data_IF_908627685078
#
_entry.id   IF_908627685078
#
_cell.length_a   1.000
_cell.length_b   1.000
_cell.length_c   1.000
_cell.angle_alpha   90.00
_cell.angle_beta   90.00
_cell.angle_gamma   90.00
#
_symmetry.space_group_name_H-M   'P 1'
#
loop_
_entity.id
_entity.type
_entity.pdbx_description
1 polymer ?
#
# COMPACT_ATOMS: atom_id res chain seq x y z
N UNK A 1 -41.17 -49.72 -57.61
CA UNK A 1 -39.45 -50.44 -57.56
C UNK A 1 -39.05 -50.35 -58.61
N UNK A 2 -36.91 -50.12 -58.36
CA UNK A 2 -36.62 -49.17 -57.00
C UNK A 2 -35.33 -48.66 -57.72
N UNK A 3 -34.49 -48.10 -57.36
CA UNK A 3 -33.01 -48.22 -56.75
C UNK A 3 -32.30 -47.34 -58.08
N UNK A 4 -31.55 -46.92 -57.99
CA UNK A 4 -29.77 -46.63 -57.69
C UNK A 4 -29.35 -45.76 -59.04
N UNK A 5 -28.25 -44.98 -58.53
CA UNK A 5 -27.21 -44.56 -58.83
C UNK A 5 -26.74 -44.30 -60.07
N UNK A 6 -25.61 -43.33 -60.54
CA UNK A 6 -25.09 -42.55 -59.69
C UNK A 6 -24.19 -41.46 -60.57
N UNK A 7 -23.91 -40.35 -60.64
CA UNK A 7 -22.13 -39.61 -61.03
C UNK A 7 -21.92 -39.68 -62.83
N UNK A 8 -21.69 -38.79 -63.58
CA UNK A 8 -20.56 -37.31 -62.78
C UNK A 8 -20.89 -36.38 -63.99
N UNK A 9 -20.58 -35.02 -63.35
CA UNK A 9 -20.44 -33.67 -64.01
C UNK A 9 -19.36 -33.31 -63.54
N UNK A 10 -17.99 -33.23 -64.01
CA UNK A 10 -16.73 -32.50 -63.51
C UNK A 10 -17.06 -31.03 -63.74
N UNK A 11 -16.80 -30.56 -62.54
CA UNK A 11 -16.80 -28.95 -61.90
C UNK A 11 -15.31 -28.78 -61.98
N UNK A 12 -14.59 -27.11 -62.44
CA UNK A 12 -14.30 -26.93 -62.65
C UNK A 12 -13.20 -26.21 -61.30
N UNK A 13 -12.51 -26.67 -60.51
CA UNK A 13 -12.05 -25.96 -59.34
C UNK A 13 -11.34 -24.58 -59.74
N UNK A 14 -12.36 -23.72 -58.55
CA UNK A 14 -11.23 -22.56 -58.40
C UNK A 14 -11.51 -22.60 -57.00
N UNK A 15 -9.62 -22.78 -56.93
CA UNK A 15 -9.30 -23.18 -55.67
C UNK A 15 -9.11 -21.73 -54.95
N UNK A 16 -9.84 -21.45 -54.01
CA UNK A 16 -10.22 -20.44 -53.14
C UNK A 16 -8.95 -20.68 -51.66
N UNK A 17 -7.78 -19.86 -51.94
CA UNK A 17 -6.65 -19.61 -50.83
C UNK A 17 -7.28 -19.35 -49.48
N UNK A 18 -7.07 -20.79 -48.82
CA UNK A 18 -7.84 -20.48 -46.99
C UNK A 18 -6.15 -19.88 -46.90
N UNK A 19 -6.22 -18.50 -45.52
CA UNK A 19 -5.86 -17.92 -45.06
C UNK A 19 -5.27 -16.84 -45.06
N UNK A 20 -5.75 -15.79 -45.09
CA UNK A 20 -6.03 -14.20 -44.62
C UNK A 20 -6.94 -14.17 -44.20
N UNK A 21 -7.92 -14.53 -43.66
CA UNK A 21 -8.80 -13.71 -42.56
C UNK A 21 -8.95 -13.84 -41.26
N UNK A 22 -8.12 -15.05 -41.19
CA UNK A 22 -8.50 -15.15 -39.74
C UNK A 22 -7.25 -14.07 -38.37
N UNK A 23 -6.33 -13.14 -38.67
CA UNK A 23 -5.40 -12.73 -37.94
C UNK A 23 -5.99 -11.37 -37.48
N UNK A 24 -7.54 -11.05 -36.88
CA UNK A 24 -8.04 -9.73 -36.77
C UNK A 24 -9.49 -9.94 -36.00
N UNK A 25 -10.00 -10.99 -35.11
CA UNK A 25 -11.37 -11.65 -34.63
C UNK A 25 -10.57 -12.45 -33.37
N UNK A 26 -10.01 -11.37 -32.28
CA UNK A 26 -9.80 -12.14 -31.12
C UNK A 26 -11.11 -11.58 -30.34
N UNK A 27 -12.11 -12.97 -30.50
CA UNK A 27 -13.02 -13.17 -29.75
C UNK A 27 -13.07 -11.91 -28.19
N UNK A 28 -13.97 -11.30 -28.03
CA UNK A 28 -13.67 -10.59 -27.40
C UNK A 28 -14.18 -11.53 -25.96
N UNK A 29 -13.16 -11.52 -25.40
CA UNK A 29 -12.97 -12.05 -23.80
C UNK A 29 -14.55 -11.67 -23.26
N UNK A 30 -15.37 -12.45 -22.68
CA UNK A 30 -16.38 -12.57 -21.74
C UNK A 30 -16.31 -11.66 -20.26
N UNK A 31 -14.86 -11.56 -20.10
CA UNK A 31 -14.50 -10.77 -19.02
C UNK A 31 -13.87 -9.77 -19.05
N UNK A 32 -14.66 -8.81 -18.56
CA UNK A 32 -13.86 -7.39 -19.11
C UNK A 32 -13.13 -6.85 -18.11
N UNK A 33 -11.51 -6.56 -18.14
CA UNK A 33 -10.69 -6.44 -16.85
C UNK A 33 -11.28 -5.14 -16.14
N UNK A 34 -11.71 -4.20 -16.61
CA UNK A 34 -12.22 -2.58 -16.37
C UNK A 34 -13.60 -3.17 -15.30
N UNK A 35 -14.27 -3.98 -15.91
CA UNK A 35 -15.55 -4.55 -14.31
C UNK A 35 -15.23 -5.35 -13.64
N UNK A 36 -13.78 -6.33 -13.20
CA UNK A 36 -13.00 -6.72 -11.93
C UNK A 36 -12.49 -5.52 -11.39
N UNK A 37 -11.44 -4.85 -12.30
CA UNK A 37 -10.60 -3.59 -11.53
C UNK A 37 -11.66 -2.65 -10.70
N UNK A 38 -12.88 -2.28 -11.59
CA UNK A 38 -13.80 -1.27 -10.89
C UNK A 38 -15.17 -2.00 -9.47
N UNK A 39 -15.11 -3.35 -9.89
CA UNK A 39 -15.65 -3.92 -8.86
C UNK A 39 -14.75 -4.44 -7.38
N UNK A 40 -13.62 -4.69 -7.51
CA UNK A 40 -12.49 -4.85 -6.76
C UNK A 40 -12.15 -3.27 -6.11
N UNK A 41 -12.06 -2.16 -6.65
CA UNK A 41 -12.04 -0.97 -6.26
C UNK A 41 -12.69 -0.17 -5.45
N UNK A 42 -14.51 -0.71 -5.99
CA UNK A 42 -15.77 -0.22 -5.35
C UNK A 42 -15.89 -1.21 -3.84
N UNK A 43 -15.59 -2.69 -3.90
CA UNK A 43 -15.38 -3.12 -3.14
C UNK A 43 -14.38 -3.03 -1.81
N UNK A 44 -12.78 -2.35 -2.83
CA UNK A 44 -12.21 -1.72 -1.76
C UNK A 44 -11.97 -0.26 -0.74
N UNK A 45 -13.25 1.19 -1.49
CA UNK A 45 -13.44 1.93 -1.15
C UNK A 45 -14.95 1.81 0.02
N UNK A 46 -15.71 0.79 -0.67
CA UNK A 46 -16.79 0.97 0.64
C UNK A 46 -15.90 -0.46 1.81
N UNK A 47 -14.93 -1.17 1.96
CA UNK A 47 -14.72 -1.43 3.31
C UNK A 47 -13.71 -0.47 4.06
N UNK A 48 -13.39 0.50 2.56
CA UNK A 48 -12.40 1.68 3.37
C UNK A 48 -13.36 2.61 4.21
N UNK A 49 -14.32 2.74 3.46
CA UNK A 49 -15.56 3.53 4.37
C UNK A 49 -15.96 2.97 5.47
N UNK A 50 -16.88 1.79 5.40
CA UNK A 50 -16.96 1.28 6.86
C UNK A 50 -16.37 1.43 7.83
N UNK A 51 -14.62 1.06 7.57
CA UNK A 51 -13.60 0.66 8.85
C UNK A 51 -13.64 2.17 9.14
N UNK A 52 -13.62 3.03 8.37
CA UNK A 52 -13.46 4.87 8.94
C UNK A 52 -14.12 5.96 9.45
N UNK A 53 -15.37 5.15 8.95
CA UNK A 53 -16.58 5.28 9.74
C UNK A 53 -16.71 4.71 10.92
N UNK A 54 -16.10 3.52 11.28
CA UNK A 54 -16.38 3.17 12.35
C UNK A 54 -15.78 3.23 13.50
N UNK A 55 -14.02 3.50 13.10
CA UNK A 55 -13.07 4.39 14.08
C UNK A 55 -13.34 5.35 14.43
N UNK A 56 -14.06 6.61 13.64
CA UNK A 56 -14.59 8.17 13.93
C UNK A 56 -15.44 7.73 14.71
N UNK A 57 -16.44 7.25 14.52
CA UNK A 57 -17.48 6.97 15.60
C UNK A 57 -16.95 6.05 16.98
N UNK A 58 -16.00 5.66 17.35
CA UNK A 58 -15.61 4.39 17.78
C UNK A 58 -14.39 5.13 18.85
N UNK A 59 -13.88 4.40 19.85
CA UNK A 59 -13.25 4.39 20.97
C UNK A 59 -12.30 4.68 20.72
N UNK A 60 -11.15 3.95 19.66
CA UNK A 60 -9.99 4.07 18.51
C UNK A 60 -9.81 5.50 18.13
N UNK A 61 -10.52 6.63 18.36
CA UNK A 61 -10.28 7.68 17.27
C UNK A 61 -10.23 8.81 18.78
N UNK A 62 -8.99 8.43 19.82
CA UNK A 62 -8.23 9.31 20.28
C UNK A 62 -6.93 9.82 19.97
N UNK A 63 -5.99 10.62 20.42
CA UNK A 63 -5.06 10.98 20.43
C UNK A 63 -3.88 10.00 21.28
N UNK A 64 -3.23 9.19 20.75
CA UNK A 64 -2.08 8.68 21.26
C UNK A 64 -1.07 9.65 21.72
N UNK A 65 -0.98 9.46 22.87
CA UNK A 65 0.22 10.72 23.67
C UNK A 65 1.98 10.55 23.52
N UNK A 66 1.95 11.20 23.46
CA UNK A 66 3.76 11.36 23.15
C UNK A 66 4.28 10.62 24.42
N UNK A 67 4.28 10.58 25.47
CA UNK A 67 4.43 9.96 26.20
C UNK A 67 5.16 11.14 27.61
N UNK A 68 6.24 10.77 28.27
CA UNK A 68 7.22 11.52 29.23
C UNK A 68 8.50 12.15 28.46
N UNK A 69 9.24 11.72 27.43
CA UNK A 69 9.88 12.46 27.17
C UNK A 69 9.18 13.70 25.40
N UNK A 70 10.39 14.64 25.24
CA UNK A 70 10.22 15.32 24.20
C UNK A 70 10.97 15.15 23.39
N UNK A 71 10.33 15.20 21.97
CA UNK A 71 11.50 15.15 21.01
C UNK A 71 12.44 16.11 20.97
N UNK A 72 13.66 16.54 20.24
CA UNK A 72 14.46 17.38 20.66
C UNK A 72 14.25 18.04 19.61
N UNK A 73 15.00 19.25 19.79
CA UNK A 73 14.36 20.28 18.25
C UNK A 73 14.97 20.45 16.76
N UNK A 74 15.95 19.35 16.83
CA UNK A 74 16.44 19.08 15.73
C UNK A 74 15.44 17.74 14.94
N UNK A 75 14.84 17.12 15.66
CA UNK A 75 13.73 16.20 15.20
C UNK A 75 12.37 17.72 14.97
N UNK A 76 11.71 17.99 15.72
CA UNK A 76 10.58 19.20 16.06
C UNK A 76 10.92 20.47 14.38
N UNK A 77 11.84 20.99 14.23
CA UNK A 77 11.69 21.40 13.25
C UNK A 77 11.66 21.37 11.68
N UNK A 78 12.25 19.87 11.06
CA UNK A 78 11.63 19.24 9.86
C UNK A 78 10.49 18.95 9.51
N UNK A 79 9.74 18.08 11.20
CA UNK A 79 8.67 17.74 10.74
C UNK A 79 7.60 18.74 10.54
N UNK A 80 7.82 19.76 11.77
CA UNK A 80 6.87 20.93 11.12
C UNK A 80 6.80 21.69 9.69
N UNK A 81 8.26 21.81 9.59
CA UNK A 81 8.86 22.12 8.03
C UNK A 81 8.16 21.28 7.30
N UNK A 82 7.87 20.35 7.12
CA UNK A 82 6.92 18.89 6.23
C UNK A 82 6.01 18.88 6.33
N UNK A 83 5.24 19.21 7.71
CA UNK A 83 3.95 19.45 7.38
C UNK A 83 3.46 20.38 6.93
N UNK A 84 3.90 22.07 7.24
CA UNK A 84 3.63 23.66 6.17
C UNK A 84 3.42 23.33 5.16
N UNK A 85 4.66 22.59 4.57
CA UNK A 85 5.44 22.45 3.20
C UNK A 85 3.83 21.51 2.42
N UNK A 86 3.42 20.17 3.31
CA UNK A 86 2.57 19.62 3.22
C UNK A 86 1.08 20.15 2.46
N UNK A 87 0.84 21.24 3.80
CA UNK A 87 -0.10 21.57 3.76
C UNK A 87 -0.86 23.05 2.80
N UNK A 88 0.38 23.78 2.75
CA UNK A 88 0.06 24.82 1.86
C UNK A 88 0.19 24.23 0.43
N UNK A 89 1.23 22.97 -0.51
CA UNK A 89 1.05 23.17 -1.08
C UNK A 89 -0.59 21.91 -1.78
N UNK A 90 -1.13 21.88 -0.78
CA UNK A 90 -2.40 21.47 -0.95
C UNK A 90 -3.41 21.77 -1.31
N UNK A 91 -3.87 23.02 -1.45
CA UNK A 91 -4.41 24.12 -1.99
C UNK A 91 -4.27 23.64 -4.22
N UNK A 92 -2.65 24.34 -4.18
CA UNK A 92 -1.96 23.75 -5.28
C UNK A 92 -2.02 22.85 -5.83
N UNK A 93 -2.15 21.72 -5.37
CA UNK A 93 -2.41 20.43 -5.82
C UNK A 93 -3.90 20.73 -6.32
N UNK A 94 -5.28 21.00 -5.69
CA UNK A 94 -6.24 20.70 -5.76
C UNK A 94 -6.67 21.98 -6.88
N UNK A 95 -5.70 22.89 -7.25
CA UNK A 95 -5.45 23.55 -8.14
C UNK A 95 -5.52 23.43 -9.36
N UNK A 96 -4.45 22.26 -9.48
CA UNK A 96 -3.43 21.98 -10.35
C UNK A 96 -4.02 20.81 -11.10
N UNK A 97 -4.57 19.95 -10.31
CA UNK A 97 -5.22 18.53 -10.90
C UNK A 97 -6.27 18.36 -10.66
N UNK A 98 -7.39 19.23 -10.24
CA UNK A 98 -8.70 18.95 -10.21
C UNK A 98 -9.10 20.24 -10.87
N UNK A 99 -8.92 21.60 -10.36
CA UNK A 99 -10.19 22.94 -10.62
C UNK A 99 -9.70 23.32 -12.15
N UNK A 100 -7.97 23.43 -12.28
CA UNK A 100 -7.71 23.64 -13.48
C UNK A 100 -7.75 22.62 -14.68
N UNK A 101 -7.83 21.76 -14.61
CA UNK A 101 -8.27 20.48 -15.62
C UNK A 101 -9.70 20.99 -16.16
N UNK A 102 -10.32 20.54 -15.08
CA UNK A 102 -11.83 20.40 -15.17
C UNK A 102 -12.32 21.94 -15.98
N UNK A 103 -12.12 23.30 -15.40
CA UNK A 103 -12.37 24.22 -15.96
C UNK A 103 -11.62 24.38 -17.46
N UNK A 104 -10.66 24.14 -17.70
CA UNK A 104 -10.15 23.73 -19.57
C UNK A 104 -10.59 22.69 -20.49
N UNK A 105 -10.48 21.59 -19.91
CA UNK A 105 -10.79 20.20 -20.47
C UNK A 105 -12.46 19.82 -20.00
N UNK A 106 -13.01 20.26 -19.22
CA UNK A 106 -14.35 19.57 -18.49
C UNK A 106 -14.23 17.68 -18.65
N UNK A 107 -12.97 17.62 -17.72
CA UNK A 107 -12.67 15.64 -17.96
C UNK A 107 -11.79 15.99 -16.62
N UNK A 108 -11.58 14.58 -15.86
CA UNK A 108 -10.89 14.21 -14.87
C UNK A 108 -9.85 13.77 -15.53
N UNK A 109 -8.47 14.64 -15.24
CA UNK A 109 -7.42 13.96 -15.80
C UNK A 109 -6.68 12.21 -15.25
N UNK A 110 -5.92 11.74 -15.62
CA UNK A 110 -5.26 10.16 -15.51
C UNK A 110 -4.40 10.65 -14.05
N UNK A 111 -3.88 12.00 -13.93
CA UNK A 111 -3.26 12.33 -12.88
C UNK A 111 -4.05 12.67 -11.76
N UNK A 112 -4.86 13.64 -11.66
CA UNK A 112 -6.55 14.19 -11.02
C UNK A 112 -6.64 12.54 -10.36
N UNK A 113 -6.99 11.79 -10.97
CA UNK A 113 -7.61 10.37 -10.39
C UNK A 113 -6.74 9.50 -9.99
N UNK A 114 -4.90 9.71 -10.34
CA UNK A 114 -4.05 9.16 -9.51
C UNK A 114 -3.95 9.80 -8.49
N UNK A 115 -3.75 11.19 -7.74
CA UNK A 115 -4.33 12.05 -6.85
C UNK A 115 -5.06 11.68 -5.84
N UNK A 116 -6.13 11.11 -6.23
CA UNK A 116 -7.16 10.81 -5.35
C UNK A 116 -6.90 9.27 -5.20
N UNK A 117 -6.51 8.55 -5.96
CA UNK A 117 -6.16 7.07 -5.82
C UNK A 117 -5.08 6.40 -4.96
N UNK A 118 -4.04 7.52 -4.78
CA UNK A 118 -2.74 7.36 -3.76
C UNK A 118 -3.16 7.95 -2.89
N UNK A 119 -4.11 9.02 -2.60
CA UNK A 119 -4.31 9.28 -1.35
C UNK A 119 -5.50 7.90 -0.21
N UNK A 120 -6.13 7.84 -1.47
CA UNK A 120 -6.73 6.32 -1.14
C UNK A 120 -6.21 5.22 -0.71
N UNK A 121 -5.50 5.41 -1.09
CA UNK A 121 -4.12 4.02 -0.85
C UNK A 121 -3.54 4.11 0.25
N UNK A 122 -3.46 5.15 1.01
CA UNK A 122 -2.84 5.77 2.46
C UNK A 122 -3.77 4.42 3.43
N UNK A 123 -5.15 4.21 3.24
CA UNK A 123 -5.51 3.14 4.23
C UNK A 123 -5.27 2.19 4.76
N UNK A 124 -4.17 1.53 3.64
CA UNK A 124 -3.61 0.29 3.86
C UNK A 124 -2.51 0.93 4.44
N UNK A 125 -1.71 2.15 4.46
CA UNK A 125 -0.33 2.53 5.20
C UNK A 125 -0.46 1.16 6.59
N UNK A 126 -1.27 1.40 7.67
CA UNK A 126 -1.17 0.68 9.11
C UNK A 126 -1.12 -0.73 8.89
N UNK A 127 -1.34 -1.62 7.65
CA UNK A 127 -1.30 -3.12 7.16
C UNK A 127 -0.02 -3.29 7.52
N UNK A 128 1.35 -2.53 7.31
CA UNK A 128 2.57 -3.12 7.72
C UNK A 128 2.61 -3.53 9.15
N UNK A 129 1.68 -3.41 9.72
CA UNK A 129 1.54 -3.69 11.26
C UNK A 129 0.53 -4.29 11.86
N UNK A 130 0.07 -4.99 10.59
CA UNK A 130 -1.25 -6.29 11.20
C UNK A 130 -1.11 -7.36 11.57
N UNK A 131 0.09 -8.42 11.80
CA UNK A 131 0.42 -9.24 12.35
C UNK A 131 1.21 -8.93 13.44
N UNK A 132 2.40 -7.62 13.65
CA UNK A 132 3.43 -7.23 14.69
C UNK A 132 3.43 -5.86 14.40
N UNK A 133 4.30 -5.25 15.19
CA UNK A 133 4.39 -3.60 15.40
C UNK A 133 5.54 -3.58 14.76
N UNK A 134 5.82 -3.14 13.49
CA UNK A 134 6.72 -3.17 12.57
C UNK A 134 7.28 -2.19 12.85
N UNK A 135 6.57 -0.79 12.16
CA UNK A 135 7.06 0.24 11.92
C UNK A 135 6.00 1.15 12.87
N UNK A 136 6.85 2.21 13.47
CA UNK A 136 5.99 3.25 14.31
C UNK A 136 5.90 4.54 13.86
N UNK A 137 5.24 6.00 13.61
CA UNK A 137 5.36 7.06 13.76
C UNK A 137 5.52 7.80 14.72
N UNK A 138 6.43 9.13 14.97
CA UNK A 138 6.25 9.64 15.78
C UNK A 138 4.72 10.24 16.72
N UNK A 139 4.30 9.99 17.53
CA UNK A 139 3.34 10.59 17.52
C UNK A 139 2.98 11.82 18.80
N UNK A 140 3.88 12.48 18.15
CA UNK A 140 4.47 13.62 18.32
C UNK A 140 3.69 14.81 17.63
N UNK A 141 3.43 14.03 16.28
CA UNK A 141 2.83 14.88 15.15
C UNK A 141 1.25 14.50 15.49
N UNK A 142 0.40 15.25 14.69
CA UNK A 142 -0.90 15.52 14.73
C UNK A 142 -1.50 13.87 14.94
N UNK A 143 -2.25 13.59 15.56
CA UNK A 143 -2.67 12.16 15.20
C UNK A 143 -4.02 12.00 16.13
N UNK A 144 -5.07 10.62 15.61
CA UNK A 144 -5.71 10.36 16.40
C UNK A 144 -6.05 8.96 16.56
N UNK A 145 -5.01 8.28 16.93
CA UNK A 145 -4.96 6.99 16.48
C UNK A 145 -5.09 6.57 15.31
N UNK A 146 -5.10 5.23 15.14
CA UNK A 146 -5.35 4.61 13.17
C UNK A 146 -6.62 3.79 13.41
N UNK A 147 -7.17 3.26 12.39
CA UNK A 147 -8.00 2.81 11.99
C UNK A 147 -7.78 1.20 12.44
N UNK A 148 -6.42 0.63 12.62
CA UNK A 148 -6.18 -0.48 12.14
C UNK A 148 -6.83 -1.57 12.79
N UNK A 149 -7.37 -1.34 13.94
CA UNK A 149 -8.29 -1.93 14.88
C UNK A 149 -9.65 -1.88 14.77
N UNK A 150 -9.91 -1.45 13.43
CA UNK A 150 -11.39 -2.28 12.80
C UNK A 150 -11.16 -2.67 11.39
N UNK A 151 -10.27 -2.64 11.22
CA UNK A 151 -10.35 -3.79 9.79
C UNK A 151 -10.24 -5.23 10.41
N UNK A 152 -11.07 -5.70 9.51
CA UNK A 152 -11.60 -7.47 9.94
C UNK A 152 -10.56 -8.41 9.93
N UNK A 153 -10.11 -8.94 10.69
CA UNK A 153 -8.93 -10.18 11.17
C UNK A 153 -7.89 -9.41 11.81
N UNK A 154 -7.86 -7.99 12.12
CA UNK A 154 -6.65 -7.44 12.70
C UNK A 154 -6.06 -7.96 13.89
N UNK A 155 -4.23 -8.56 13.94
CA UNK A 155 -3.81 -9.45 14.56
C UNK A 155 -3.50 -8.79 15.80
N UNK A 156 -2.75 -7.87 15.54
CA UNK A 156 -1.43 -6.79 16.35
C UNK A 156 -2.26 -6.52 17.87
N UNK A 157 -2.00 -6.58 19.10
CA UNK A 157 -2.64 -6.17 19.90
C UNK A 157 -2.23 -4.60 20.08
N UNK A 158 -3.88 -3.83 20.12
CA UNK A 158 -3.73 -2.17 19.96
C UNK A 158 -4.85 -2.13 21.16
N UNK A 159 -5.02 -1.38 21.97
CA UNK A 159 -5.80 -0.09 22.82
C UNK A 159 -6.08 1.20 22.85
N UNK A 160 -7.48 1.73 22.62
CA UNK A 160 -7.83 3.01 22.84
C UNK A 160 -6.47 3.89 23.62
N UNK A 161 -5.85 5.04 22.34
CA UNK A 161 -4.85 5.80 22.89
C UNK A 161 -3.17 4.64 23.44
N UNK A 162 -3.46 3.94 22.75
CA UNK A 162 -1.80 2.88 23.20
C UNK A 162 -2.11 1.86 21.63
N UNK A 163 -1.83 2.96 20.58
CA UNK A 163 -1.41 1.80 19.47
C UNK A 163 -0.84 2.63 18.50
N UNK A 164 -0.49 2.10 17.56
CA UNK A 164 0.45 2.98 16.15
C UNK A 164 -0.35 4.23 15.99
N UNK A 165 0.05 5.41 16.11
CA UNK A 165 -0.75 6.22 15.50
C UNK A 165 -0.25 6.90 13.97
N UNK A 166 -1.06 7.13 13.33
CA UNK A 166 -1.19 7.67 11.70
C UNK A 166 -1.20 9.53 12.15
N UNK A 167 -0.28 10.32 11.51
CA UNK A 167 0.06 11.01 11.78
C UNK A 167 -1.04 11.55 10.28
N UNK A 168 -2.43 11.73 10.46
CA UNK A 168 -3.58 12.14 9.20
C UNK A 168 -2.93 12.95 8.56
N UNK A 169 -2.69 14.41 9.01
CA UNK A 169 -3.03 15.62 8.17
C UNK A 169 -1.36 15.46 7.44
N UNK A 170 -0.55 14.37 7.70
CA UNK A 170 0.81 14.77 7.05
C UNK A 170 0.81 13.35 6.12
N UNK A 171 0.54 12.37 6.75
CA UNK A 171 0.51 10.89 5.71
C UNK A 171 -0.65 10.98 4.22
N UNK A 172 -1.55 11.29 4.67
CA UNK A 172 -2.61 12.17 3.67
C UNK A 172 -2.28 12.70 2.47
N UNK A 173 -1.79 13.56 2.81
CA UNK A 173 -1.11 14.36 1.30
C UNK A 173 0.08 14.01 0.84
N UNK A 174 1.08 13.43 1.63
CA UNK A 174 2.60 12.36 1.21
C UNK A 174 2.05 11.70 0.41
N UNK A 175 1.12 10.82 0.60
CA UNK A 175 0.63 9.54 -0.51
C UNK A 175 0.27 10.05 -1.42
N UNK A 176 -0.64 11.20 -1.22
CA UNK A 176 -1.70 11.88 -2.37
C UNK A 176 -0.75 12.16 -3.51
N UNK A 177 -0.19 13.18 -3.15
CA UNK A 177 0.89 13.89 -3.98
C UNK A 177 2.13 13.68 -4.08
N UNK A 178 2.89 13.23 -2.97
CA UNK A 178 4.23 13.38 -3.02
C UNK A 178 4.71 11.34 -3.88
N UNK A 179 4.04 10.45 -3.69
CA UNK A 179 4.12 9.46 -4.16
C UNK A 179 3.82 9.58 -5.90
N UNK A 180 2.95 10.58 -5.97
CA UNK A 180 2.75 10.95 -7.51
C UNK A 180 3.49 11.75 -8.18
N UNK A 181 4.38 12.82 -7.14
CA UNK A 181 5.31 14.07 -7.85
C UNK A 181 6.56 12.55 -8.27
N UNK A 182 7.14 11.84 -6.84
CA UNK A 182 8.15 10.69 -7.41
C UNK A 182 7.40 9.68 -8.71
N UNK A 183 6.21 9.55 -8.84
CA UNK A 183 6.32 8.81 -9.96
C UNK A 183 5.99 9.43 -11.11
N UNK A 184 5.57 10.80 -11.09
CA UNK A 184 5.61 12.02 -12.13
C UNK A 184 7.13 11.84 -13.26
N UNK A 185 8.13 12.08 -11.72
CA UNK A 185 9.81 11.62 -12.12
C UNK A 185 10.65 10.74 -12.29
N UNK A 186 9.63 9.74 -11.98
CA UNK A 186 10.25 8.64 -12.32
C UNK A 186 9.80 8.17 -14.10
N UNK A 187 8.80 8.44 -14.24
CA UNK A 187 8.31 8.41 -15.92
C UNK A 187 8.65 9.27 -16.42
N UNK A 188 8.74 10.53 -16.15
CA UNK A 188 10.04 12.02 -16.64
C UNK A 188 11.88 10.80 -16.96
N UNK A 189 12.30 10.11 -16.19
CA UNK A 189 13.35 9.15 -15.86
C UNK A 189 13.09 7.97 -17.13
N UNK A 190 12.40 7.78 -17.10
CA UNK A 190 11.81 6.16 -18.18
C UNK A 190 11.81 6.96 -19.14
N UNK A 191 11.31 8.24 -19.60
CA UNK A 191 11.39 9.05 -20.86
C UNK A 191 12.70 9.09 -21.55
N UNK A 192 13.20 9.80 -20.31
CA UNK A 192 14.97 10.00 -20.37
C UNK A 192 16.10 9.04 -21.05
N UNK A 193 15.52 7.94 -20.82
CA UNK A 193 16.27 6.68 -20.53
C UNK A 193 15.67 6.12 -21.85
N UNK A 194 14.54 6.29 -22.64
CA UNK A 194 14.19 5.55 -24.09
C UNK A 194 14.99 6.75 -24.99
N UNK A 195 15.04 7.83 -24.71
CA UNK A 195 14.92 9.15 -25.63
C UNK A 195 16.74 8.72 -26.04
N UNK A 196 17.61 8.36 -25.24
CA UNK A 196 18.77 8.06 -24.76
C UNK A 196 19.24 6.72 -25.41
N UNK A 197 18.22 5.51 -25.24
CA UNK A 197 18.42 4.15 -25.97
C UNK A 197 17.15 4.07 -26.44
N UNK A 198 16.85 3.77 -27.62
CA UNK A 198 15.31 3.79 -27.85
C UNK A 198 15.17 2.07 -27.99
N UNK A 199 16.21 1.32 -28.09
CA UNK A 199 16.00 -0.60 -28.44
C UNK A 199 15.95 -0.75 -27.04
N UNK A 200 16.01 -0.04 -26.05
CA UNK A 200 15.65 -0.55 -24.46
C UNK A 200 14.65 -1.49 -24.45
N UNK A 201 14.45 -2.46 -23.74
CA UNK A 201 13.83 -3.38 -23.52
C UNK A 201 12.90 -2.78 -22.22
N UNK A 202 11.19 -2.89 -22.42
CA UNK A 202 10.74 -2.77 -21.06
C UNK A 202 10.86 -3.14 -19.63
N UNK A 203 11.28 -4.30 -19.74
CA UNK A 203 11.82 -4.85 -18.80
C UNK A 203 13.31 -4.51 -17.96
N UNK A 204 14.28 -3.76 -19.13
CA UNK A 204 15.38 -3.14 -18.46
C UNK A 204 14.88 -1.97 -18.19
N UNK A 205 14.30 -0.96 -18.71
CA UNK A 205 13.33 0.24 -18.08
C UNK A 205 12.76 0.21 -17.02
N UNK A 206 12.17 -0.74 -16.50
CA UNK A 206 11.74 -1.23 -15.25
C UNK A 206 12.69 -1.30 -14.56
N UNK A 207 13.47 -2.69 -14.17
CA UNK A 207 15.12 -2.56 -13.56
C UNK A 207 15.62 -1.26 -13.26
N UNK A 208 15.57 -0.58 -14.28
CA UNK A 208 16.35 1.01 -13.77
C UNK A 208 15.55 1.79 -12.85
N UNK A 209 13.99 2.07 -13.31
CA UNK A 209 13.38 2.64 -12.77
C UNK A 209 13.22 2.25 -11.06
N UNK A 210 13.39 0.89 -10.99
CA UNK A 210 13.26 0.56 -9.70
C UNK A 210 14.43 0.76 -9.23
N UNK A 211 15.79 0.09 -9.40
CA UNK A 211 16.84 0.88 -9.11
C UNK A 211 17.49 2.18 -8.45
N UNK A 212 16.65 3.24 -9.33
CA UNK A 212 16.92 4.53 -9.10
C UNK A 212 16.09 5.03 -7.85
N UNK A 213 14.59 3.95 -7.80
CA UNK A 213 13.52 4.07 -6.71
C UNK A 213 13.96 3.61 -5.58
N UNK A 214 14.91 2.92 -5.72
CA UNK A 214 15.43 2.20 -4.42
C UNK A 214 16.69 2.98 -3.40
N UNK A 215 17.78 3.46 -4.42
CA UNK A 215 18.48 4.80 -4.10
C UNK A 215 18.06 6.00 -3.74
N UNK A 216 16.95 6.53 -4.39
CA UNK A 216 16.29 7.50 -4.20
C UNK A 216 15.60 7.47 -2.55
N UNK A 217 14.89 6.39 -2.44
CA UNK A 217 14.11 5.78 -1.31
C UNK A 217 15.21 5.70 0.18
N UNK A 218 15.87 5.25 -0.33
CA UNK A 218 17.83 5.20 0.83
C UNK A 218 17.84 6.29 0.89
N UNK A 219 18.01 7.15 -0.01
CA UNK A 219 18.68 8.70 0.71
C UNK A 219 17.30 9.57 0.85
N UNK A 220 15.64 9.60 0.62
CA UNK A 220 14.99 10.46 1.53
C UNK A 220 14.79 9.66 2.89
N UNK A 221 14.48 8.40 2.72
CA UNK A 221 14.12 7.57 4.02
C UNK A 221 15.18 7.26 5.12
N UNK A 222 15.79 6.59 4.28
CA UNK A 222 17.10 6.18 5.42
C UNK A 222 18.39 7.20 5.88
N UNK A 223 18.13 8.23 4.80
CA UNK A 223 19.38 9.44 5.36
C UNK A 223 18.51 10.74 6.29
N UNK A 224 16.98 10.44 5.69
CA UNK A 224 16.40 12.39 6.21
C UNK A 224 14.90 12.13 6.92
N UNK A 225 14.32 10.76 6.23
CA UNK A 225 12.94 10.89 7.23
C UNK A 225 13.49 9.75 8.23
N UNK A 226 14.24 9.01 8.55
CA UNK A 226 14.38 8.43 9.74
C UNK A 226 15.39 8.82 10.81
N UNK A 227 16.19 9.33 10.73
CA UNK A 227 16.95 10.48 10.90
C UNK A 227 16.14 11.79 11.87
N UNK A 228 15.31 12.50 11.13
CA UNK A 228 14.21 13.76 11.82
C UNK A 228 13.34 12.99 12.82
N UNK A 229 13.57 11.27 12.73
CA UNK A 229 12.39 10.77 13.18
C UNK A 229 11.30 11.12 13.08
N UNK A 230 10.65 10.76 11.62
CA UNK A 230 9.35 10.89 11.03
C UNK A 230 8.58 9.70 11.47
N UNK A 231 9.39 8.44 11.27
CA UNK A 231 9.06 7.10 11.89
C UNK A 231 9.90 6.35 12.12
N UNK A 232 10.05 5.43 12.52
CA UNK A 232 10.91 4.71 13.13
C UNK A 232 10.67 3.22 12.39
N UNK A 233 11.64 1.84 12.37
CA UNK A 233 10.85 0.82 11.93
C UNK A 233 11.82 -0.40 13.38
N UNK A 234 10.72 -0.22 14.25
CA UNK A 234 11.58 -0.52 15.76
C UNK A 234 11.93 -2.49 15.51
N UNK A 235 10.88 -3.09 14.73
CA UNK A 235 10.24 -4.41 14.60
C UNK A 235 11.75 -4.95 13.25
N UNK A 236 12.46 -4.16 12.74
CA UNK A 236 13.21 -4.36 11.31
C UNK A 236 14.57 -5.64 12.03
N UNK A 237 14.44 -6.15 10.84
CA UNK A 237 15.79 -7.08 10.73
C UNK A 237 17.08 -6.83 11.00
N UNK A 238 18.00 -6.65 12.16
CA UNK A 238 19.47 -6.36 11.92
C UNK A 238 19.99 -6.51 11.58
N UNK A 239 20.38 -7.66 10.93
CA UNK A 239 21.32 -8.41 9.90
C UNK A 239 21.57 -7.99 8.45
N UNK A 240 20.04 -7.00 8.15
CA UNK A 240 19.91 -6.69 7.02
C UNK A 240 19.27 -5.29 7.13
N UNK A 241 19.82 -4.46 8.16
CA UNK A 241 19.61 -3.26 8.26
C UNK A 241 20.42 -2.74 8.50
N UNK A 242 20.40 -1.24 7.82
CA UNK A 242 21.77 0.17 8.09
C UNK A 242 21.29 0.85 9.13
N UNK A 243 22.27 1.12 10.46
CA UNK A 243 21.89 1.88 11.35
C UNK A 243 21.46 0.76 12.37
N UNK A 244 22.02 -0.66 12.02
CA UNK A 244 21.00 -1.84 13.31
C UNK A 244 21.32 -1.35 14.59
N UNK A 245 20.12 -1.39 15.14
CA UNK A 245 19.68 -1.34 16.64
C UNK A 245 19.84 0.26 17.63
N UNK A 246 19.66 1.38 16.43
CA UNK A 246 19.03 2.89 16.57
C UNK A 246 17.84 3.11 15.99
N UNK A 247 17.07 3.57 16.76
CA UNK A 247 15.82 4.59 16.19
C UNK A 247 15.33 4.83 14.84
N UNK A 248 16.19 4.93 14.26
CA UNK A 248 16.93 5.26 12.76
C UNK A 248 17.34 4.49 11.29
N UNK A 249 16.92 3.39 12.28
CA UNK A 249 17.48 2.14 11.53
C UNK A 249 16.96 1.73 10.28
N UNK A 250 17.57 2.02 9.05
CA UNK A 250 17.05 1.41 7.71
C UNK A 250 16.90 -0.32 6.85
N UNK A 251 15.66 -0.91 6.99
CA UNK A 251 15.68 -2.08 6.50
C UNK A 251 16.24 -1.77 5.04
N UNK A 252 17.51 -2.87 4.46
CA UNK A 252 17.30 -2.50 3.11
C UNK A 252 16.16 -2.99 2.38
N UNK A 253 15.32 -4.46 3.26
CA UNK A 253 14.29 -4.91 2.45
C UNK A 253 12.64 -3.77 2.38
N UNK A 254 13.25 -2.60 2.99
CA UNK A 254 12.07 -2.01 2.62
C UNK A 254 12.41 -0.96 1.90
N UNK A 255 13.42 -0.85 1.00
CA UNK A 255 13.59 0.18 0.05
C UNK A 255 14.09 -0.86 -1.52
N UNK A 256 14.31 -1.85 -1.01
CA UNK A 256 13.18 -3.38 -1.51
C UNK A 256 11.91 -3.16 -2.03
N UNK A 257 10.54 -3.26 -1.47
CA UNK A 257 9.70 -2.98 -1.23
C UNK A 257 8.86 -1.85 -1.91
N UNK A 258 9.27 -0.70 -1.41
CA UNK A 258 9.01 0.49 -2.08
C UNK A 258 9.51 0.94 -3.11
N UNK A 259 10.58 0.80 -3.86
CA UNK A 259 11.18 0.38 -5.07
C UNK A 259 10.25 -0.25 -5.73
N UNK A 260 9.73 -1.52 -5.53
CA UNK A 260 8.69 -1.92 -5.92
C UNK A 260 7.21 -1.51 -6.24
N UNK A 261 6.92 -0.81 -5.28
CA UNK A 261 5.31 0.03 -5.20
C UNK A 261 6.00 1.23 -6.23
N UNK A 262 6.73 1.84 -6.27
CA UNK A 262 7.26 3.25 -6.76
C UNK A 262 7.53 2.69 -8.51
N UNK A 263 8.48 1.42 -9.14
CA UNK A 263 8.37 1.25 -10.08
C UNK A 263 6.73 0.55 -10.55
N UNK A 264 6.13 -0.49 -9.85
CA UNK A 264 4.75 -0.48 -10.44
C UNK A 264 4.12 0.94 -11.10
N UNK A 265 4.29 1.51 -9.90
CA UNK A 265 2.87 3.34 -10.48
C UNK A 265 3.52 3.12 -11.45
N UNK A 266 4.88 3.66 -11.68
CA UNK A 266 5.64 3.92 -12.70
C UNK A 266 5.11 3.82 -13.79
N UNK A 267 5.01 1.75 -13.70
CA UNK A 267 4.61 1.03 -14.99
C UNK A 267 3.26 1.58 -15.35
N UNK A 268 2.30 1.62 -14.50
CA UNK A 268 0.94 2.35 -14.53
C UNK A 268 0.64 3.30 -15.20
N UNK A 269 1.32 4.22 -15.01
CA UNK A 269 1.25 5.79 -15.55
C UNK A 269 1.97 5.47 -16.75
N UNK A 270 3.40 5.09 -17.26
CA UNK A 270 3.88 5.29 -18.26
C UNK A 270 3.64 4.32 -19.15
N UNK A 271 3.09 3.12 -18.62
CA UNK A 271 2.41 2.41 -20.02
C UNK A 271 0.79 2.64 -20.14
N UNK A 272 0.91 3.63 -21.57
CA UNK A 272 -0.55 3.45 -21.43
C UNK A 272 -0.73 3.09 -23.23
N UNK A 273 -1.77 3.25 -23.29
CA UNK A 273 -2.14 3.45 -24.80
C UNK A 273 -2.09 4.11 -25.12
N UNK A 274 -2.68 4.30 -26.71
CA UNK A 274 -2.62 5.34 -27.69
C UNK A 274 -3.93 6.24 -27.34
N UNK A 275 -4.61 6.02 -26.35
CA UNK A 275 -5.62 7.15 -26.26
C UNK A 275 -5.46 7.34 -24.36
N UNK A 276 -4.01 7.27 -23.68
CA UNK A 276 -3.69 7.60 -22.67
C UNK A 276 -4.46 6.52 -21.70
N UNK A 277 -4.76 5.35 -21.58
CA UNK A 277 -5.24 4.90 -20.39
C UNK A 277 -4.58 3.86 -20.06
N UNK A 278 -4.36 3.14 -18.86
CA UNK A 278 -3.80 2.26 -18.22
C UNK A 278 -4.38 1.14 -18.70
N UNK A 279 -3.13 -0.26 -18.02
CA UNK A 279 -3.63 -1.69 -18.38
C UNK A 279 -5.10 -1.76 -17.64
N UNK A 280 -5.72 -0.79 -16.43
CA UNK A 280 -6.48 -1.44 -15.96
C UNK A 280 -7.99 -0.64 -16.42
N UNK A 281 -7.66 0.31 -16.92
CA UNK A 281 -8.88 0.93 -17.60
C UNK A 281 -8.73 0.42 -19.27
N UNK A 282 -8.28 -0.83 -20.13
CA UNK A 282 -8.66 -1.52 -20.84
C UNK A 282 -10.49 -2.30 -20.93
N UNK A 283 -10.88 -1.60 -21.56
CA UNK A 283 -12.47 -2.02 -22.24
C UNK A 283 -13.12 -0.90 -21.52
N UNK A 284 -12.96 0.44 -21.14
CA UNK A 284 -13.51 1.86 -21.20
C UNK A 284 -15.12 2.32 -21.96
N UNK A 285 -14.31 1.62 -22.94
CA UNK A 285 -15.48 2.06 -24.74
C UNK A 285 -16.60 1.20 -24.38
N UNK A 286 -16.56 0.02 -23.88
CA UNK A 286 -18.21 -0.65 -23.97
C UNK A 286 -18.54 -1.13 -22.15
N UNK A 287 -18.55 0.13 -21.73
CA UNK A 287 -19.22 0.55 -20.48
C UNK A 287 -20.27 1.48 -20.45
N UNK A 288 -21.05 0.81 -21.16
CA UNK A 288 -22.28 1.52 -21.02
C UNK A 288 -23.62 2.58 -19.99
N UNK A 289 -23.58 3.97 -20.27
CA UNK A 289 -23.91 4.75 -19.48
C UNK A 289 -23.33 6.52 -19.76
N UNK A 290 -23.72 7.44 -19.13
CA UNK A 290 -23.25 8.61 -19.15
C UNK A 290 -21.80 8.89 -18.51
N UNK A 291 -21.23 10.15 -19.34
CA UNK A 291 -19.91 11.09 -18.89
C UNK A 291 -19.41 10.60 -17.05
N UNK A 292 -20.55 10.42 -16.35
CA UNK A 292 -20.27 10.47 -15.12
C UNK A 292 -20.16 8.80 -14.46
N UNK A 293 -20.61 8.33 -15.24
CA UNK A 293 -20.36 6.71 -14.95
C UNK A 293 -19.54 5.98 -15.30
N UNK A 294 -18.78 6.63 -16.72
CA UNK A 294 -17.63 5.81 -17.27
C UNK A 294 -16.30 6.77 -16.53
N UNK A 295 -16.45 7.84 -16.41
CA UNK A 295 -15.45 8.06 -15.10
C UNK A 295 -15.39 7.98 -13.91
N UNK A 296 -16.38 7.58 -13.19
CA UNK A 296 -16.44 6.83 -11.70
C UNK A 296 -15.79 5.09 -11.68
N UNK A 297 -16.29 4.66 -13.34
CA UNK A 297 -16.21 3.15 -13.34
C UNK A 297 -14.09 3.40 -13.23
N UNK A 298 -14.01 4.20 -14.53
CA UNK A 298 -12.07 4.74 -14.76
C UNK A 298 -11.52 4.55 -13.30
N UNK A 299 -11.92 5.89 -12.03
CA UNK A 299 -11.36 6.02 -11.26
C UNK A 299 -11.20 4.86 -10.34
N UNK A 300 -12.33 3.92 -10.14
CA UNK A 300 -12.65 3.19 -9.62
C UNK A 300 -11.78 1.37 -9.65
N UNK A 301 -11.37 1.30 -11.05
CA UNK A 301 -10.06 0.93 -11.73
C UNK A 301 -9.08 1.12 -11.59
N UNK A 302 -8.74 2.89 -11.44
CA UNK A 302 -7.75 3.21 -11.53
C UNK A 302 -6.95 2.88 -9.94
N UNK A 303 -8.31 3.13 -8.69
CA UNK A 303 -7.57 3.01 -7.61
C UNK A 303 -7.41 1.95 -7.13
N UNK A 304 -8.01 0.41 -7.84
CA UNK A 304 -7.52 -0.68 -7.39
C UNK A 304 -6.55 -1.03 -8.10
N UNK A 305 -5.89 -0.68 -9.33
CA UNK A 305 -4.87 -1.03 -9.84
C UNK A 305 -3.79 -0.24 -8.77
N UNK A 306 -3.53 1.20 -8.35
CA UNK A 306 -3.02 1.88 -7.56
C UNK A 306 -2.57 1.25 -6.16
N UNK A 307 -4.10 0.55 -5.57
CA UNK A 307 -4.32 -0.47 -4.26
C UNK A 307 -3.11 -1.48 -4.02
N UNK A 308 -3.51 -2.31 -5.29
CA UNK A 308 -3.08 -3.54 -5.77
C UNK A 308 -1.50 -3.74 -5.79
N UNK A 309 -0.76 -2.73 -6.32
CA UNK A 309 0.55 -2.09 -6.73
C UNK A 309 0.98 -1.96 -5.18
N UNK A 310 0.51 -1.23 -4.38
CA UNK A 310 0.79 -1.52 -2.76
C UNK A 310 0.84 -2.80 -2.21
N UNK A 311 -0.42 -3.11 -2.20
CA UNK A 311 -0.71 -4.38 -1.54
C UNK A 311 0.34 -5.52 -1.70
N UNK A 312 1.06 -5.32 -3.43
CA UNK A 312 0.93 -6.94 -3.61
C UNK A 312 2.97 -6.85 -3.40
N UNK A 313 3.67 -5.35 -3.66
CA UNK A 313 4.68 -5.10 -3.72
C UNK A 313 5.01 -4.80 -2.29
N UNK A 314 4.40 -4.56 -1.12
CA UNK A 314 4.65 -4.01 0.39
C UNK A 314 3.85 -4.86 0.88
N UNK A 315 2.73 -4.50 1.69
CA UNK A 315 2.02 -5.19 2.35
C UNK A 315 1.85 -6.74 2.53
N UNK A 316 2.20 -7.27 1.32
CA UNK A 316 2.61 -9.04 1.58
C UNK A 316 3.47 -9.25 2.13
N UNK A 317 4.78 -8.68 1.42
CA UNK A 317 5.95 -9.28 1.95
C UNK A 317 6.24 -8.27 3.26
N UNK A 318 5.90 -7.39 4.07
CA UNK A 318 6.21 -6.66 5.01
C UNK A 318 4.94 -7.43 5.75
N UNK A 319 4.40 -8.36 5.67
CA UNK A 319 3.75 -9.32 6.67
C UNK A 319 4.36 -10.12 7.23
N UNK A 320 4.83 -10.83 6.20
CA UNK A 320 5.85 -12.16 6.15
C UNK A 320 6.97 -11.73 7.12
N UNK A 321 7.80 -10.49 6.48
CA UNK A 321 8.58 -10.22 7.61
C UNK A 321 8.47 -9.66 9.07
N UNK A 322 7.31 -9.23 9.34
CA UNK A 322 6.93 -8.75 10.45
C UNK A 322 6.80 -9.49 11.75
N UNK A 323 6.33 -11.00 10.76
CA UNK A 323 6.77 -12.18 12.09
C UNK A 323 7.85 -12.54 12.33
N UNK A 324 9.19 -12.23 11.65
CA UNK A 324 10.40 -12.39 11.74
C UNK A 324 11.30 -10.87 12.55
N UNK A 325 10.30 -10.29 13.16
CA UNK A 325 10.94 -8.98 13.98
C UNK A 325 12.00 -9.12 15.05
N UNK A 326 13.36 -8.69 14.90
CA UNK A 326 14.58 -8.79 15.98
C UNK A 326 14.12 -7.61 17.49
N UNK A 327 14.73 -8.05 18.83
CA UNK A 327 14.03 -7.44 19.53
C UNK A 327 13.93 -5.90 19.51
N UNK A 328 13.52 -5.24 19.70
CA UNK A 328 12.73 -3.29 19.34
C UNK A 328 14.31 -2.83 19.94
N UNK A 329 15.02 -1.78 19.16
CA UNK A 329 16.10 -0.66 19.87
C UNK A 329 16.02 -0.61 20.89
N UNK A 330 16.73 -0.57 22.02
CA UNK A 330 16.83 0.26 23.19
C UNK A 330 16.83 1.47 22.98
N UNK A 331 17.36 2.12 21.96
CA UNK A 331 17.60 3.47 21.65
C UNK A 331 16.16 3.81 20.99
N UNK A 332 15.08 3.08 20.41
CA UNK A 332 13.62 3.40 20.00
C UNK A 332 12.82 3.18 21.76
N UNK A 333 13.10 2.26 22.59
CA UNK A 333 12.27 1.86 23.45
C UNK A 333 12.22 3.00 24.49
N UNK A 334 13.25 4.02 24.42
CA UNK A 334 13.89 5.03 25.64
C UNK A 334 12.90 6.59 25.17
N UNK A 335 12.49 6.19 24.19
CA UNK A 335 11.77 7.64 23.28
C UNK A 335 10.37 7.22 23.39
N UNK A 336 9.78 8.11 24.26
CA UNK A 336 8.50 7.23 24.46
C UNK A 336 7.43 8.32 23.77
N UNK A 337 7.91 9.21 22.40
CA UNK A 337 7.56 9.62 21.13
C UNK A 337 7.56 8.75 19.81
N UNK A 338 8.24 7.37 19.81
CA UNK A 338 8.14 6.76 19.35
C UNK A 338 7.16 4.99 19.53
N UNK A 339 6.81 5.39 20.65
CA UNK A 339 6.74 3.96 21.12
C UNK A 339 5.15 4.07 21.34
N UNK A 340 4.34 5.16 21.64
CA UNK A 340 3.23 4.88 22.07
C UNK A 340 2.49 4.48 22.82
N UNK A 341 3.04 4.19 23.93
CA UNK A 341 2.92 3.53 24.93
C UNK A 341 2.20 2.13 24.55
N UNK A 342 2.83 1.58 23.50
CA UNK A 342 2.12 0.24 23.09
C UNK A 342 2.79 -1.01 24.14
N UNK A 343 3.99 -0.57 24.44
CA UNK A 343 4.51 -1.95 25.13
C UNK A 343 5.93 -1.04 26.01
N UNK A 344 6.21 -2.05 27.10
CA UNK A 344 7.58 -0.90 27.87
C UNK A 344 7.18 -0.41 28.45
N UNK A 345 7.75 1.03 28.99
CA UNK A 345 7.77 1.67 30.15
C UNK A 345 6.66 2.10 30.28
N UNK A 346 5.84 1.76 31.47
CA UNK A 346 4.24 2.16 32.10
C UNK A 346 3.61 1.21 31.28
N UNK A 347 3.56 0.05 30.74
CA UNK A 347 2.79 -0.39 30.40
C UNK A 347 3.52 -2.26 31.05
N UNK A 348 2.16 -3.19 31.32
CA UNK A 348 2.42 -4.55 31.32
C UNK A 348 2.91 -5.47 30.72
N UNK A 349 2.89 -4.70 29.55
CA UNK A 349 3.50 -5.14 28.09
C UNK A 349 4.69 -4.95 27.96
N UNK A 350 5.64 -6.84 27.51
CA UNK A 350 7.06 -6.29 27.08
C UNK A 350 6.98 -5.72 25.76
N UNK A 351 7.56 -5.20 24.97
CA UNK A 351 8.11 -4.56 23.72
C UNK A 351 8.50 -6.37 22.91
N UNK A 352 7.99 -6.12 21.60
CA UNK A 352 8.42 -7.27 21.34
C UNK A 352 9.72 -7.72 20.83
N UNK A 353 9.63 -9.29 21.05
CA UNK A 353 11.19 -9.74 21.09
C UNK A 353 10.57 -10.97 21.26
N UNK A 354 11.61 -11.71 19.97
CA UNK A 354 11.76 -13.42 19.51
C UNK A 354 11.65 -14.31 20.58
N UNK A 355 12.32 -13.94 22.05
CA UNK A 355 12.03 -14.56 23.11
C UNK A 355 10.61 -15.47 23.28
N UNK A 356 9.80 -14.02 23.18
CA UNK A 356 8.21 -14.19 23.64
C UNK A 356 7.87 -14.61 22.30
N UNK A 357 6.14 -15.44 22.21
CA UNK A 357 5.36 -15.30 21.25
C UNK A 357 5.13 -14.54 20.71
N UNK A 358 4.35 -13.62 19.75
CA UNK A 358 4.07 -13.08 19.54
C UNK A 358 2.22 -13.19 19.98
N UNK A 359 1.96 -11.56 20.89
CA UNK A 359 0.30 -11.83 21.32
C UNK A 359 -0.24 -11.77 20.04
N UNK A 360 -1.71 -11.91 20.12
CA UNK A 360 -3.07 -11.42 19.15
C UNK A 360 -3.87 -10.55 20.37
N UNK A 361 -4.59 -9.67 19.53
CA UNK A 361 -5.37 -9.35 20.38
C UNK A 361 -7.03 -10.20 21.49
N UNK A 362 -6.22 -11.51 20.83
CA UNK A 362 -7.17 -12.69 21.72
C UNK A 362 -6.40 -13.51 22.23
N UNK A 363 -5.19 -13.25 22.71
CA UNK A 363 -4.70 -14.77 23.33
C UNK A 363 -3.96 -13.91 24.46
N UNK A 364 -3.64 -14.72 25.50
CA UNK A 364 -2.75 -14.04 26.13
C UNK A 364 -1.89 -13.92 26.21
N UNK A 365 -0.85 -13.33 27.28
CA UNK A 365 0.80 -12.88 26.60
C UNK A 365 1.46 -12.87 27.88
N UNK A 366 2.84 -12.54 27.37
CA UNK A 366 3.59 -12.72 29.01
C UNK A 366 3.90 -11.13 29.34
N UNK A 367 3.70 -11.20 31.04
CA UNK A 367 3.77 -9.66 31.39
C UNK A 367 5.31 -9.19 31.09
N UNK A 368 5.98 -7.92 32.03
CA UNK A 368 6.87 -7.69 32.06
C UNK A 368 7.47 -8.66 33.23
N UNK A 369 7.13 -8.91 33.99
CA UNK A 369 7.04 -9.74 35.44
C UNK A 369 7.47 -11.47 35.30
N UNK A 370 7.07 -11.61 33.59
CA UNK A 370 7.37 -13.23 33.10
C UNK A 370 5.94 -14.13 33.56
N UNK A 371 4.74 -13.58 33.63
CA UNK A 371 3.38 -14.09 34.00
C UNK A 371 2.99 -14.29 32.82
N UNK A 372 1.94 -14.93 32.76
CA UNK A 372 1.51 -15.39 31.58
C UNK A 372 -0.10 -14.66 32.41
N UNK A 373 -0.39 -13.75 31.44
CA UNK A 373 -1.76 -12.89 31.38
C UNK A 373 -2.64 -13.54 30.35
N UNK A 374 -3.91 -13.88 30.79
CA UNK A 374 -4.95 -14.62 29.87
C UNK A 374 -6.31 -13.78 29.89
N UNK A 375 -6.43 -13.66 28.43
CA UNK A 375 -7.71 -12.72 28.37
C UNK A 375 -9.04 -13.03 29.07
N UNK A 376 -9.60 -11.73 29.37
CA UNK A 376 -10.95 -11.70 30.40
C UNK A 376 -11.95 -13.25 30.03
N UNK A 377 -12.06 -14.26 30.78
CA UNK A 377 -12.75 -15.01 30.80
C UNK A 377 -12.23 -16.61 30.32
N UNK A 378 -10.78 -16.22 29.91
CA UNK A 378 -9.90 -17.02 29.23
C UNK A 378 -9.62 -18.18 30.58
N UNK A 379 -9.09 -19.60 30.00
CA UNK A 379 -8.82 -20.80 30.41
C UNK A 379 -7.91 -21.29 30.03
N UNK A 380 -6.74 -21.97 30.40
CA UNK A 380 -5.15 -22.78 29.80
C UNK A 380 -6.30 -24.12 29.26
N UNK A 381 -6.23 -24.40 27.84
CA UNK A 381 -6.90 -25.37 26.92
C UNK A 381 -6.46 -26.75 27.85
N UNK A 382 -7.55 -27.05 28.82
CA UNK A 382 -7.68 -29.19 28.71
C UNK A 382 -6.49 -29.90 27.92
N UNK A 383 -5.50 -30.61 28.08
CA UNK A 383 -5.28 -31.95 27.42
C UNK A 383 -5.96 -33.21 26.61
N UNK A 384 -6.61 -33.22 25.88
CA UNK A 384 -7.51 -33.98 25.11
C UNK A 384 -6.59 -35.07 24.91
N UNK A 385 -6.64 -36.08 25.81
CA UNK A 385 -5.60 -37.42 25.51
C UNK A 385 -6.14 -38.46 24.42
N UNK A 386 -5.13 -38.86 23.24
CA UNK A 386 -5.31 -39.36 22.24
C UNK A 386 -6.32 -40.74 22.56
N UNK A 387 -7.42 -40.72 21.64
CA UNK A 387 -7.79 -42.16 21.79
C UNK A 387 -6.52 -43.41 21.20
N UNK A 388 -6.25 -44.29 22.18
CA UNK A 388 -5.10 -45.19 22.22
C UNK A 388 -6.24 -46.19 21.43
N UNK A 389 -6.09 -46.81 20.22
CA UNK A 389 -6.61 -47.98 20.12
C UNK A 389 -6.29 -48.96 20.85
N UNK A 390 -6.85 -50.46 20.21
CA UNK A 390 -6.99 -51.30 21.11
C UNK A 390 -6.22 -52.78 20.01
#
# INVERSE_FOLDING_TARGET
MSDLANRNQASSVTETLPGQGELGAQAPSPVRPIKIWAAAGGALLALQLYVWVRWITGPYFERVPAGPSEPPMYMKVPLIANAVVLWVALPVVVWWFFIRPWRRERRITLDGMLVASMGLMFFQDPLLNYFNTWCTYNTWLFNRGSWSSNIPGWVSPEEPGRQVAEPLLTNTPGYAYGVLLITIVGCWIMRKVKTRWPNISNLRLVLITYALAFVFDFVMEGLVLLPIGFYTYPGAIRSVSINADTYYQWPLYEGLMWGGVQAALCCLRFFTDDRGRTVVERGLDHVRGGFARQQFTRFLAIFAGVSACFFVFYNLPAQWIGMHSDPWPQDHQKRSYFNGGICGDGTDTPCPNPALPIPTKRSGYIDVHGHLVLPPGGHLPDVVPFQRGR
#
